data_IF_723755987746
#
_entry.id   IF_723755987746
#
_cell.length_a   1.000
_cell.length_b   1.000
_cell.length_c   1.000
_cell.angle_alpha   90.00
_cell.angle_beta   90.00
_cell.angle_gamma   90.00
#
_symmetry.space_group_name_H-M   'P 1'
#
loop_
_entity.id
_entity.type
_entity.pdbx_description
1 polymer ?
#
# COMPACT_ATOMS: atom_id res chain seq x y z
N UNK A 1 -1.50 -16.41 -24.04
CA UNK A 1 0.25 -16.30 -24.20
C UNK A 1 0.70 -15.05 -23.27
N UNK A 2 0.47 -13.64 -23.82
CA UNK A 2 1.08 -12.66 -23.13
C UNK A 2 1.00 -13.08 -21.65
N UNK A 3 0.05 -13.34 -21.05
CA UNK A 3 -0.61 -13.37 -19.33
C UNK A 3 0.62 -14.17 -18.34
N UNK A 4 0.69 -15.32 -19.30
CA UNK A 4 1.65 -16.83 -18.81
C UNK A 4 2.82 -16.34 -18.73
N UNK A 5 3.49 -15.52 -20.35
CA UNK A 5 4.57 -14.88 -19.95
C UNK A 5 5.26 -14.00 -19.14
N UNK A 6 4.84 -13.24 -18.67
CA UNK A 6 4.37 -12.21 -17.53
C UNK A 6 4.92 -12.99 -16.35
N UNK A 7 4.01 -13.80 -16.02
CA UNK A 7 3.73 -14.62 -14.77
C UNK A 7 4.89 -15.53 -15.01
N UNK A 8 5.30 -16.09 -15.82
CA UNK A 8 6.71 -16.71 -15.83
C UNK A 8 7.93 -15.60 -15.38
N UNK A 9 7.88 -14.56 -16.03
CA UNK A 9 8.81 -13.59 -15.57
C UNK A 9 8.47 -12.97 -14.33
N UNK A 10 7.46 -13.13 -13.54
CA UNK A 10 7.81 -12.38 -12.63
C UNK A 10 7.73 -13.32 -11.16
N UNK A 11 8.02 -14.98 -11.46
CA UNK A 11 8.37 -16.20 -10.85
C UNK A 11 9.31 -16.20 -10.64
N UNK A 12 10.31 -15.76 -12.28
CA UNK A 12 11.67 -15.91 -12.05
C UNK A 12 12.35 -14.93 -11.53
N UNK A 13 11.91 -13.71 -10.88
CA UNK A 13 12.23 -12.72 -10.02
C UNK A 13 11.97 -13.27 -8.43
N UNK A 14 10.55 -13.81 -8.19
CA UNK A 14 10.05 -13.74 -7.02
C UNK A 14 10.58 -15.23 -6.11
N UNK A 15 10.84 -16.31 -7.12
CA UNK A 15 11.73 -17.61 -6.61
C UNK A 15 12.69 -17.29 -6.02
N UNK A 16 14.11 -16.53 -6.33
CA UNK A 16 15.41 -16.47 -6.12
C UNK A 16 15.51 -15.03 -4.93
N UNK A 17 14.18 -14.31 -5.00
CA UNK A 17 14.11 -13.59 -3.41
C UNK A 17 13.70 -13.79 -2.59
N UNK A 18 12.55 -15.16 -2.55
CA UNK A 18 11.93 -15.56 -1.75
C UNK A 18 13.62 -16.76 -1.08
N UNK A 19 13.86 -17.39 -1.57
CA UNK A 19 15.05 -18.17 -1.74
C UNK A 19 15.97 -17.38 -0.70
N UNK A 20 16.42 -16.04 -1.29
CA UNK A 20 17.46 -15.02 -0.51
C UNK A 20 16.98 -14.63 0.50
N UNK A 21 15.36 -14.42 0.86
CA UNK A 21 14.70 -14.07 1.99
C UNK A 21 14.66 -15.75 3.33
N UNK A 22 14.72 -16.54 2.68
CA UNK A 22 14.43 -17.74 3.50
C UNK A 22 15.94 -18.36 4.12
N UNK A 23 17.32 -17.93 3.20
CA UNK A 23 17.95 -18.51 3.51
C UNK A 23 18.92 -17.65 4.39
N UNK A 24 18.57 -16.35 4.57
CA UNK A 24 19.36 -15.09 4.83
C UNK A 24 18.80 -14.38 6.03
N UNK A 25 17.07 -14.25 6.35
CA UNK A 25 16.26 -13.56 6.90
C UNK A 25 15.35 -13.87 7.47
N UNK A 26 14.61 -15.38 6.87
CA UNK A 26 14.24 -16.14 8.02
C UNK A 26 13.92 -16.15 9.42
N UNK A 27 15.20 -16.36 9.98
CA UNK A 27 15.88 -16.59 11.26
C UNK A 27 16.08 -15.49 12.05
N UNK A 28 15.89 -14.24 10.88
CA UNK A 28 16.36 -13.30 12.38
C UNK A 28 15.90 -12.71 13.19
N UNK A 29 15.98 -12.05 14.07
CA UNK A 29 15.25 -11.72 15.55
C UNK A 29 14.49 -10.45 15.44
N UNK A 30 12.87 -11.48 15.78
CA UNK A 30 12.34 -10.18 15.34
C UNK A 30 12.38 -9.15 16.49
N UNK A 31 13.43 -8.44 17.33
CA UNK A 31 13.70 -7.78 17.79
C UNK A 31 14.84 -6.74 17.33
N UNK A 32 14.53 -7.39 16.39
CA UNK A 32 15.74 -6.52 15.28
C UNK A 32 15.72 -6.21 14.03
N UNK A 33 15.37 -4.80 13.97
CA UNK A 33 14.60 -4.53 12.39
C UNK A 33 15.51 -4.51 11.49
N UNK A 34 15.36 -5.28 10.28
CA UNK A 34 16.39 -5.30 8.85
C UNK A 34 16.17 -4.08 7.75
N UNK A 35 17.21 -3.56 7.61
CA UNK A 35 16.05 -3.52 5.98
C UNK A 35 16.62 -4.10 5.27
N UNK A 36 17.59 -4.99 4.34
CA UNK A 36 17.53 -6.11 3.70
C UNK A 36 16.56 -6.66 3.62
N UNK A 37 15.89 -7.19 4.86
CA UNK A 37 14.79 -7.77 5.27
C UNK A 37 13.64 -7.79 4.78
N UNK A 38 13.44 -6.60 5.40
CA UNK A 38 12.17 -5.66 4.62
C UNK A 38 12.15 -5.35 3.31
N UNK A 39 13.15 -5.02 2.31
CA UNK A 39 13.03 -4.76 1.33
C UNK A 39 12.94 -5.85 0.54
N UNK A 40 13.36 -7.28 0.78
CA UNK A 40 13.63 -8.49 0.19
C UNK A 40 11.64 -8.65 0.28
N UNK A 41 11.30 -8.80 1.44
CA UNK A 41 9.27 -8.86 1.24
C UNK A 41 8.46 -7.64 1.11
N UNK A 42 9.14 -6.44 0.72
CA UNK A 42 8.52 -5.62 0.17
C UNK A 42 8.45 -5.68 -1.72
N UNK A 43 9.71 -6.69 -2.31
CA UNK A 43 9.91 -6.95 -3.19
C UNK A 43 8.96 -8.24 -3.65
N UNK A 44 8.98 -9.28 -2.45
CA UNK A 44 7.95 -10.86 -2.66
C UNK A 44 6.75 -9.58 -3.04
N UNK A 45 6.30 -8.89 -2.35
CA UNK A 45 5.24 -8.12 -1.96
C UNK A 45 4.69 -7.58 -3.30
N UNK A 46 5.79 -6.87 -4.05
CA UNK A 46 5.32 -6.51 -5.28
C UNK A 46 5.15 -7.48 -6.35
N UNK A 47 6.14 -8.45 -6.51
CA UNK A 47 5.89 -9.76 -7.33
C UNK A 47 4.44 -10.19 -7.27
N UNK A 48 4.23 -10.19 -5.64
CA UNK A 48 2.82 -11.19 -5.95
C UNK A 48 1.82 -10.37 -6.17
N UNK A 49 1.43 -8.92 -5.72
CA UNK A 49 0.86 -7.96 -6.79
C UNK A 49 0.48 -7.72 -7.99
N UNK A 50 1.84 -8.36 -8.54
CA UNK A 50 1.53 -7.97 -10.25
C UNK A 50 1.27 -9.01 -10.48
N UNK A 51 1.51 -10.36 -10.00
CA UNK A 51 0.69 -12.05 -10.56
C UNK A 51 -0.89 -11.54 -10.29
N UNK A 52 -1.13 -11.17 -9.04
CA UNK A 52 -2.32 -11.08 -8.37
C UNK A 52 -3.48 -10.26 -9.29
N UNK A 53 -2.65 -9.09 -10.04
CA UNK A 53 -3.30 -7.69 -11.12
C UNK A 53 -3.60 -8.79 -12.41
N UNK A 54 -2.66 -9.45 -12.99
CA UNK A 54 -2.49 -10.38 -14.04
C UNK A 54 -3.82 -11.57 -13.94
N UNK A 55 -4.16 -12.05 -12.69
CA UNK A 55 -4.69 -13.18 -12.89
C UNK A 55 -6.46 -12.73 -12.78
N UNK A 56 -6.64 -11.36 -11.77
CA UNK A 56 -7.76 -10.59 -11.64
C UNK A 56 -8.11 -10.22 -13.01
N UNK A 57 -7.33 -9.82 -13.68
CA UNK A 57 -7.72 -9.39 -15.11
C UNK A 57 -7.56 -7.35 -14.68
N UNK A 58 -7.19 -6.93 -13.60
CA UNK A 58 -7.18 -5.68 -12.84
C UNK A 58 -5.74 -4.86 -13.83
N UNK A 59 -4.63 -5.73 -14.17
CA UNK A 59 -3.98 -5.33 -15.18
C UNK A 59 -4.31 -4.92 -16.12
N UNK A 60 -4.70 -6.13 -16.92
CA UNK A 60 -5.40 -5.61 -18.48
C UNK A 60 -6.56 -4.81 -18.39
N UNK A 61 -7.39 -4.74 -17.34
CA UNK A 61 -8.22 -3.08 -17.53
C UNK A 61 -7.64 -2.21 -17.37
N UNK A 62 -6.66 -1.95 -16.49
CA UNK A 62 -6.01 -0.71 -16.11
C UNK A 62 -5.01 -0.61 -17.78
N UNK A 63 -4.43 -1.35 -18.05
CA UNK A 63 -3.72 -0.72 -19.47
C UNK A 63 -4.53 -0.47 -20.37
N UNK A 64 -5.56 -1.23 -20.46
CA UNK A 64 -6.24 -0.91 -21.71
C UNK A 64 -7.25 0.57 -21.49
N UNK A 65 -7.40 0.99 -19.86
CA UNK A 65 -8.46 2.21 -19.51
C UNK A 65 -7.58 3.43 -19.77
N UNK A 66 -8.36 4.35 -20.51
CA UNK A 66 -7.45 5.72 -20.83
C UNK A 66 -6.95 6.44 -19.21
N UNK A 67 -5.99 6.93 -18.89
CA UNK A 67 -6.31 8.05 -18.05
C UNK A 67 -7.24 8.86 -17.70
N UNK A 68 -7.67 9.42 -18.66
CA UNK A 68 -9.18 10.35 -18.92
C UNK A 68 -9.81 9.84 -19.62
N UNK A 69 -11.51 9.45 -19.66
CA UNK A 69 -12.03 8.90 -20.47
C UNK A 69 -12.44 10.32 -21.10
N UNK A 70 -12.96 10.27 -22.65
CA UNK A 70 -13.55 11.26 -23.43
C UNK A 70 -15.07 12.15 -22.52
N UNK A 71 -14.74 12.98 -22.46
CA UNK A 71 -15.29 14.24 -21.96
C UNK A 71 -15.68 14.78 -20.35
N UNK A 72 -14.52 13.79 -19.94
CA UNK A 72 -14.11 13.83 -18.75
C UNK A 72 -13.39 15.16 -18.30
N UNK A 73 -12.44 16.49 -19.19
CA UNK A 73 -12.15 17.18 -19.31
C UNK A 73 -13.41 18.78 -19.10
N UNK A 74 -14.45 18.24 -19.60
CA UNK A 74 -15.33 19.12 -19.18
C UNK A 74 -16.65 18.78 -18.67
N UNK A 75 -16.15 17.63 -17.88
CA UNK A 75 -17.17 17.59 -16.87
C UNK A 75 -16.36 18.05 -15.69
N UNK A 76 -17.43 19.83 -14.89
CA UNK A 76 -16.62 20.10 -13.76
C UNK A 76 -16.90 19.37 -12.30
N UNK A 77 -17.85 18.42 -12.63
CA UNK A 77 -17.99 17.61 -10.96
C UNK A 77 -16.13 16.75 -11.23
N UNK A 78 -16.32 16.02 -11.87
CA UNK A 78 -15.01 15.18 -12.25
C UNK A 78 -14.02 15.74 -12.26
N UNK A 79 -13.64 16.89 -12.29
CA UNK A 79 -12.74 18.27 -12.35
C UNK A 79 -12.85 18.28 -10.94
N UNK A 80 -13.88 18.80 -10.19
CA UNK A 80 -13.92 19.00 -8.62
C UNK A 80 -13.74 18.08 -7.54
N UNK A 81 -14.07 17.28 -8.27
CA UNK A 81 -13.85 15.96 -7.29
C UNK A 81 -12.44 15.05 -7.19
N UNK A 82 -11.98 15.17 -8.79
CA UNK A 82 -10.95 14.82 -8.64
C UNK A 82 -9.65 15.33 -8.03
N UNK A 83 -9.47 16.85 -8.17
CA UNK A 83 -8.85 17.99 -7.58
C UNK A 83 -8.95 17.94 -5.71
N UNK A 84 -10.13 17.93 -5.90
CA UNK A 84 -10.43 17.53 -4.35
C UNK A 84 -10.23 16.29 -3.83
N UNK A 85 -9.63 15.28 -4.46
CA UNK A 85 -9.23 14.27 -3.78
C UNK A 85 -7.50 14.37 -3.63
N UNK A 86 -7.26 14.58 -4.56
CA UNK A 86 -5.40 14.86 -4.84
C UNK A 86 -5.16 16.02 -3.61
N UNK A 87 -5.93 17.20 -3.47
CA UNK A 87 -5.91 18.08 -2.41
C UNK A 87 -6.00 17.17 -1.03
N UNK A 88 -7.03 16.56 -0.87
CA UNK A 88 -7.18 15.89 0.43
C UNK A 88 -5.39 14.83 0.90
N UNK A 89 -5.15 13.87 -0.49
CA UNK A 89 -4.26 13.32 -0.30
C UNK A 89 -3.24 13.63 0.29
N UNK A 90 -2.62 14.84 -0.16
CA UNK A 90 -1.83 15.86 -0.14
C UNK A 90 -1.39 16.48 1.41
N UNK A 91 -2.90 17.06 1.51
CA UNK A 91 -3.28 17.33 3.11
C UNK A 91 -3.04 16.46 3.87
N UNK A 92 -3.59 14.64 4.06
CA UNK A 92 -3.76 14.40 4.89
C UNK A 92 -2.97 12.88 4.92
N UNK A 93 -2.30 13.06 3.76
CA UNK A 93 -0.68 12.30 3.83
C UNK A 93 0.82 13.07 3.65
N UNK A 94 1.09 13.96 2.51
CA UNK A 94 2.67 14.69 2.74
C UNK A 94 2.14 15.80 4.03
N UNK A 95 0.88 16.32 4.69
CA UNK A 95 0.37 17.47 5.63
C UNK A 95 0.37 16.41 6.87
N UNK A 96 -0.70 15.65 7.39
CA UNK A 96 -1.10 15.21 8.24
C UNK A 96 -0.14 13.79 9.00
N UNK A 97 0.39 13.16 8.12
CA UNK A 97 0.47 11.54 8.17
C UNK A 97 2.28 11.53 8.47
N UNK A 98 2.58 12.47 7.57
CA UNK A 98 3.94 12.78 7.64
C UNK A 98 4.93 13.33 8.75
N UNK A 99 3.71 14.62 9.41
CA UNK A 99 4.23 15.37 10.63
C UNK A 99 4.55 14.13 11.23
N UNK A 100 3.22 13.88 11.82
CA UNK A 100 2.97 12.55 13.14
C UNK A 100 3.77 10.98 12.56
N UNK A 101 4.66 11.24 11.96
CA UNK A 101 5.45 10.22 11.62
C UNK A 101 6.84 10.35 12.18
N UNK A 102 7.28 9.16 13.31
CA UNK A 102 8.39 9.07 13.86
C UNK A 102 9.69 8.84 12.96
N UNK A 103 10.89 9.35 13.31
CA UNK A 103 11.75 8.82 12.44
C UNK A 103 13.52 8.99 12.59
N UNK A 104 13.11 8.69 14.04
CA UNK A 104 14.29 8.11 14.73
C UNK A 104 15.88 8.70 14.62
N UNK A 105 16.24 9.88 13.98
CA UNK A 105 17.46 10.36 13.61
C UNK A 105 17.87 9.84 12.71
N UNK A 106 16.88 8.77 11.56
CA UNK A 106 16.95 7.97 10.44
C UNK A 106 17.65 9.13 9.12
N UNK A 107 18.15 8.88 8.52
CA UNK A 107 18.61 9.52 7.19
C UNK A 107 17.39 9.81 6.06
N UNK A 108 17.59 11.25 5.36
CA UNK A 108 16.61 11.32 4.18
C UNK A 108 17.42 10.56 3.06
N UNK A 109 17.47 9.58 2.84
CA UNK A 109 17.86 8.60 1.36
C UNK A 109 16.88 8.55 0.27
N UNK A 110 17.00 9.62 -0.42
CA UNK A 110 15.94 10.32 -1.68
C UNK A 110 16.13 8.85 -2.37
N UNK A 111 16.59 8.33 -3.06
CA UNK A 111 16.38 7.84 -3.85
C UNK A 111 15.50 6.13 -3.41
N UNK A 112 16.05 5.46 -2.41
CA UNK A 112 15.03 4.10 -1.43
C UNK A 112 14.15 4.36 -1.32
N UNK A 113 14.11 5.95 -0.71
CA UNK A 113 12.66 5.86 -0.05
C UNK A 113 11.32 6.83 -1.57
N UNK A 114 12.20 6.93 -2.41
CA UNK A 114 11.69 7.53 -3.83
C UNK A 114 11.17 5.78 -4.66
N UNK A 115 12.12 4.81 -4.36
CA UNK A 115 11.83 3.64 -5.35
C UNK A 115 10.57 2.67 -4.52
N UNK A 116 10.83 2.76 -2.90
CA UNK A 116 9.97 1.94 -2.00
C UNK A 116 8.70 2.68 -2.40
N UNK A 117 8.33 3.91 -2.16
CA UNK A 117 7.04 4.13 -2.09
C UNK A 117 6.60 4.16 -3.84
N UNK A 118 7.02 4.85 -4.62
CA UNK A 118 6.49 4.37 -5.74
C UNK A 118 5.99 2.81 -5.89
N UNK A 119 6.76 1.90 -6.04
CA UNK A 119 6.88 0.67 -5.91
C UNK A 119 5.36 0.04 -4.50
N UNK A 120 5.53 0.29 -4.06
CA UNK A 120 4.52 0.18 -2.82
C UNK A 120 3.28 0.69 -3.35
N UNK A 121 2.90 1.78 -3.40
CA UNK A 121 1.95 2.36 -4.12
C UNK A 121 0.96 2.15 -4.97
N UNK A 122 2.53 2.35 -6.28
CA UNK A 122 1.77 1.15 -7.39
C UNK A 122 0.96 -0.22 -7.13
N UNK A 123 1.95 -1.14 -6.56
CA UNK A 123 1.13 -2.35 -6.46
C UNK A 123 -0.02 -2.53 -5.55
N UNK A 124 0.00 -1.64 -4.51
CA UNK A 124 -0.78 -1.40 -3.34
C UNK A 124 -2.24 -0.88 -4.16
N UNK A 125 -2.35 -0.24 -4.94
CA UNK A 125 -3.07 0.49 -5.87
C UNK A 125 -3.64 -0.57 -6.72
N UNK A 126 -2.95 -1.40 -7.32
CA UNK A 126 -3.37 -2.55 -8.47
C UNK A 126 -3.95 -3.33 -7.52
N UNK A 127 -3.48 -3.76 -6.31
CA UNK A 127 -3.77 -4.79 -5.39
C UNK A 127 -5.32 -4.57 -5.17
N UNK A 128 -5.66 -3.09 -4.70
CA UNK A 128 -6.97 -2.80 -4.62
C UNK A 128 -8.16 -2.57 -5.83
N UNK A 129 -7.60 -2.65 -7.11
CA UNK A 129 -8.09 -3.32 -8.15
C UNK A 129 -8.52 -4.73 -8.47
N UNK A 130 -7.91 -5.18 -7.42
CA UNK A 130 -7.85 -6.76 -7.69
C UNK A 130 -8.69 -7.31 -6.59
N UNK A 131 -9.03 -6.53 -5.66
CA UNK A 131 -10.42 -6.32 -4.54
C UNK A 131 -11.25 -6.17 -5.42
N UNK A 132 -11.12 -5.06 -6.15
CA UNK A 132 -12.58 -4.53 -6.36
C UNK A 132 -13.10 -5.39 -8.07
N UNK A 133 -12.13 -5.53 -8.77
CA UNK A 133 -12.42 -7.23 -9.68
C UNK A 133 -13.02 -8.08 -9.13
N UNK A 134 -12.75 -8.67 -7.79
CA UNK A 134 -13.09 -10.08 -7.36
C UNK A 134 -14.47 -9.80 -6.65
N UNK A 135 -15.00 -8.23 -6.40
CA UNK A 135 -15.82 -7.72 -6.26
C UNK A 135 -17.18 -7.57 -7.17
N UNK A 136 -16.45 -7.43 -8.12
CA UNK A 136 -17.49 -7.74 -9.75
C UNK A 136 -17.82 -8.28 -10.05
N UNK A 137 -16.46 -9.82 -10.20
CA UNK A 137 -16.96 -10.97 -10.22
C UNK A 137 -18.22 -11.49 -9.18
N UNK A 138 -17.75 -11.39 -8.07
CA UNK A 138 -18.79 -11.82 -6.81
C UNK A 138 -20.46 -11.11 -7.16
N UNK A 139 -20.02 -10.18 -7.31
CA UNK A 139 -21.47 -9.21 -7.30
C UNK A 139 -21.90 -9.11 -8.74
N UNK A 140 -21.71 -10.12 -9.72
CA UNK A 140 -22.69 -9.98 -11.06
C UNK A 140 -24.10 -9.67 -10.79
N UNK A 141 -24.15 -8.69 -11.71
CA UNK A 141 -25.74 -7.72 -11.61
C UNK A 141 -25.79 -6.58 -10.27
N UNK A 142 -25.19 -7.29 -9.38
CA UNK A 142 -25.49 -5.97 -8.27
C UNK A 142 -25.16 -4.57 -9.05
N UNK A 143 -25.58 -3.60 -8.43
CA UNK A 143 -25.48 -2.03 -8.54
C UNK A 143 -24.07 -1.72 -7.91
N UNK A 144 -23.89 -0.70 -8.76
CA UNK A 144 -22.08 0.00 -8.39
C UNK A 144 -21.85 0.13 -7.31
N UNK A 145 -22.75 0.76 -6.60
CA UNK A 145 -22.16 0.89 -4.92
C UNK A 145 -22.66 -0.08 -4.01
N UNK A 146 -23.16 -1.40 -4.76
CA UNK A 146 -22.96 -2.68 -3.63
C UNK A 146 -21.83 -3.16 -4.07
N UNK A 147 -21.16 -3.61 -5.13
CA UNK A 147 -19.59 -3.74 -5.61
C UNK A 147 -18.81 -3.24 -4.94
N UNK A 148 -18.84 -1.47 -4.73
CA UNK A 148 -18.21 -0.68 -4.15
C UNK A 148 -17.66 -0.70 -2.68
N UNK A 149 -19.27 -1.60 -2.04
CA UNK A 149 -19.35 -1.55 -0.57
C UNK A 149 -18.37 -2.77 -0.11
N UNK A 150 -18.51 -4.05 -1.36
CA UNK A 150 -17.86 -5.38 -1.30
C UNK A 150 -16.09 -5.20 -1.40
N UNK A 151 -16.48 -4.32 -2.16
CA UNK A 151 -14.54 -3.86 -2.11
C UNK A 151 -14.02 -3.33 -1.43
N UNK A 152 -14.75 -1.76 -0.22
CA UNK A 152 -14.59 -1.46 0.66
C UNK A 152 -14.47 -2.67 1.48
N UNK A 153 -14.80 -3.46 1.77
CA UNK A 153 -15.04 -4.70 2.80
C UNK A 153 -13.76 -5.36 3.15
N UNK A 154 -13.59 -6.26 1.49
CA UNK A 154 -12.63 -6.75 1.22
C UNK A 154 -10.97 -6.06 1.39
N UNK A 155 -10.68 -4.56 0.89
CA UNK A 155 -9.34 -4.44 1.47
C UNK A 155 -9.42 -4.10 2.23
N UNK A 156 -10.44 -3.01 3.51
CA UNK A 156 -10.84 -3.19 4.63
C UNK A 156 -10.11 -4.30 5.74
N UNK A 157 -10.44 -5.56 5.01
CA UNK A 157 -10.09 -6.86 5.73
C UNK A 157 -8.43 -7.34 5.58
N UNK A 158 -7.95 -6.84 4.33
CA UNK A 158 -7.12 -7.15 3.65
C UNK A 158 -5.95 -5.49 4.58
N UNK A 159 -6.25 -4.55 4.99
CA UNK A 159 -5.42 -3.79 5.64
C UNK A 159 -4.99 -4.62 7.23
N UNK A 160 -6.33 -4.63 7.67
CA UNK A 160 -6.47 -4.97 8.97
C UNK A 160 -5.47 -6.34 9.44
N UNK A 161 -5.48 -7.33 8.56
CA UNK A 161 -4.95 -7.96 8.63
C UNK A 161 -3.53 -8.36 8.06
N UNK A 162 -3.07 -7.76 6.79
CA UNK A 162 -1.61 -7.64 6.50
C UNK A 162 -0.60 -6.40 6.56
N UNK A 163 -1.60 -5.38 6.61
CA UNK A 163 -0.69 -4.26 6.57
C UNK A 163 -0.52 -3.99 8.62
N UNK A 164 -1.31 -3.99 9.13
CA UNK A 164 -1.71 -4.07 10.58
C UNK A 164 -0.57 -5.20 11.61
N UNK A 165 -0.37 -6.19 10.85
CA UNK A 165 -0.58 -7.25 11.52
C UNK A 165 0.54 -7.94 11.06
N UNK A 166 1.44 -7.42 10.03
CA UNK A 166 2.41 -7.95 8.86
C UNK A 166 3.41 -6.50 8.58
N UNK A 167 3.04 -5.99 7.62
CA UNK A 167 3.60 -4.87 6.96
C UNK A 167 4.24 -4.24 8.13
N UNK A 168 3.36 -3.70 8.72
CA UNK A 168 4.17 -2.75 10.51
C UNK A 168 5.16 -3.26 11.25
N UNK A 169 5.04 -4.71 11.18
CA UNK A 169 6.13 -5.10 12.16
C UNK A 169 7.34 -6.15 11.32
N UNK A 170 6.98 -5.62 10.23
CA UNK A 170 8.42 -6.65 9.02
C UNK A 170 8.82 -6.01 8.07
N UNK A 171 7.75 -4.54 7.71
CA UNK A 171 8.20 -4.30 6.63
C UNK A 171 8.60 -2.40 6.91
N UNK A 172 7.72 -2.07 7.61
CA UNK A 172 7.41 -0.74 7.88
C UNK A 172 9.21 -0.90 9.57
N UNK A 173 9.95 -0.04 9.18
CA UNK A 173 10.58 0.77 10.21
C UNK A 173 9.48 1.18 11.39
N UNK A 174 9.92 1.01 12.78
CA UNK A 174 9.15 1.25 13.72
C UNK A 174 8.90 3.46 13.10
N UNK A 175 7.77 3.70 13.43
CA UNK A 175 7.10 5.13 13.29
C UNK A 175 5.82 5.67 13.71
N UNK A 176 5.64 5.16 14.39
CA UNK A 176 4.53 5.59 15.43
C UNK A 176 4.54 5.58 16.69
N UNK A 177 3.53 6.57 17.19
CA UNK A 177 3.19 6.44 19.12
C UNK A 177 2.09 5.25 18.97
N UNK A 178 1.77 5.05 19.99
CA UNK A 178 -0.09 4.59 20.48
C UNK A 178 -0.99 5.23 19.78
N UNK A 179 -0.40 6.55 20.45
CA UNK A 179 -1.75 7.82 19.88
C UNK A 179 -1.52 8.33 18.48
N UNK A 180 -0.38 7.99 17.87
CA UNK A 180 -0.46 8.39 16.90
C UNK A 180 -1.38 7.51 15.58
N UNK A 181 -0.92 6.26 15.74
CA UNK A 181 -1.48 5.08 15.31
C UNK A 181 -3.49 5.46 15.38
N UNK A 182 -3.85 5.44 16.80
CA UNK A 182 -5.44 6.06 16.87
C UNK A 182 -5.84 7.27 16.03
N UNK A 183 -5.04 7.77 14.96
CA UNK A 183 -5.31 9.37 15.16
C UNK A 183 -5.45 9.35 13.65
N UNK A 184 -4.24 8.92 13.17
CA UNK A 184 -3.70 8.61 11.57
C UNK A 184 -5.06 7.41 11.10
N UNK A 185 -4.92 6.60 11.66
CA UNK A 185 -6.58 5.67 11.06
C UNK A 185 -7.36 6.17 10.14
N UNK A 186 -8.67 7.53 11.51
CA UNK A 186 -9.32 7.78 11.14
C UNK A 186 -9.14 9.10 10.49
N UNK A 187 -7.97 9.59 10.35
CA UNK A 187 -7.71 10.77 9.87
C UNK A 187 -7.23 11.07 8.36
N UNK A 188 -6.62 9.17 7.89
CA UNK A 188 -5.96 9.42 6.46
C UNK A 188 -6.57 8.26 5.99
N UNK A 189 -5.96 6.92 6.59
CA UNK A 189 -6.72 5.51 6.06
C UNK A 189 -7.99 5.68 6.14
N UNK A 190 -8.99 5.80 6.85
CA UNK A 190 -10.35 5.33 6.30
C UNK A 190 -10.89 6.49 5.47
N UNK A 191 -10.62 7.84 5.39
CA UNK A 191 -11.77 8.76 4.92
C UNK A 191 -10.72 8.51 3.12
N UNK A 192 -9.49 8.34 3.14
CA UNK A 192 -8.74 7.80 1.63
C UNK A 192 -9.02 6.61 0.78
N UNK A 193 -9.62 5.75 1.86
CA UNK A 193 -10.40 4.53 1.01
C UNK A 193 -11.53 4.60 1.04
N UNK A 194 -12.53 5.29 2.02
CA UNK A 194 -13.88 6.14 1.42
C UNK A 194 -13.77 6.81 0.29
N UNK A 195 -13.49 7.89 0.11
CA UNK A 195 -13.23 9.01 -1.29
C UNK A 195 -12.72 8.51 -2.07
N UNK A 196 -11.68 7.42 -2.47
CA UNK A 196 -11.24 6.88 -3.35
C UNK A 196 -11.93 5.87 -4.16
N UNK A 197 -12.35 4.86 -3.15
CA UNK A 197 -13.20 3.65 -3.71
C UNK A 197 -14.71 4.34 -4.02
N UNK A 198 -15.52 5.81 -3.29
CA UNK A 198 -16.86 6.23 -4.03
C UNK A 198 -16.16 7.01 -5.48
N UNK A 199 -15.39 7.46 -5.52
CA UNK A 199 -14.75 7.99 -6.99
C UNK A 199 -14.42 7.06 -7.71
N UNK A 200 -13.86 6.07 -7.60
CA UNK A 200 -13.50 4.84 -8.11
C UNK A 200 -14.82 4.44 -9.12
N UNK A 201 -16.20 3.90 -7.79
CA UNK A 201 -17.30 3.62 -8.52
C UNK A 201 -18.53 4.34 -9.37
N UNK A 202 -17.67 5.97 -9.30
CA UNK A 202 -18.58 6.44 -9.74
C UNK A 202 -17.40 6.90 -11.46
N UNK A 203 -16.68 6.85 -11.56
CA UNK A 203 -15.48 7.48 -12.75
C UNK A 203 -14.70 6.16 -13.58
N UNK A 204 -14.79 5.30 -12.50
CA UNK A 204 -13.50 4.19 -13.55
C UNK A 204 -12.13 4.33 -13.63
N UNK A 205 -11.83 5.60 -13.36
CA UNK A 205 -10.52 5.69 -13.64
C UNK A 205 -9.62 5.01 -12.73
N UNK A 206 -8.92 4.13 -13.57
CA UNK A 206 -8.04 2.99 -12.88
C UNK A 206 -6.40 3.42 -12.57
N UNK A 207 -6.34 4.14 -13.72
CA UNK A 207 -4.74 5.36 -12.88
C UNK A 207 -4.75 5.81 -12.51
N UNK A 208 -5.93 6.82 -12.44
CA UNK A 208 -5.90 7.97 -11.35
C UNK A 208 -6.16 7.34 -9.90
N UNK A 209 -6.76 6.25 -9.85
CA UNK A 209 -6.80 5.24 -8.40
C UNK A 209 -5.81 4.93 -8.19
N UNK A 210 -4.91 4.42 -8.92
CA UNK A 210 -3.84 3.83 -8.63
C UNK A 210 -2.76 5.15 -8.41
N UNK A 211 -2.63 5.91 -9.43
CA UNK A 211 -1.94 7.55 -8.68
C UNK A 211 -2.13 7.84 -7.68
N UNK A 212 -3.42 8.10 -6.64
CA UNK A 212 -3.94 8.33 -5.50
C UNK A 212 -3.06 7.65 -4.57
N UNK A 213 -3.01 6.31 -4.57
CA UNK A 213 -2.66 5.47 -3.39
C UNK A 213 -0.76 5.37 -3.22
N UNK A 214 -0.11 5.93 -4.75
CA UNK A 214 1.18 5.97 -4.94
C UNK A 214 1.29 7.28 -4.81
N UNK A 215 0.42 8.59 -5.10
CA UNK A 215 0.81 9.41 -4.03
C UNK A 215 0.91 9.73 -2.35
N UNK A 216 0.15 8.69 -1.73
CA UNK A 216 -0.25 8.43 -0.38
C UNK A 216 1.12 7.62 0.25
N UNK A 217 1.45 6.73 -0.69
CA UNK A 217 2.26 5.98 0.00
C UNK A 217 3.89 6.18 -0.18
N UNK A 218 3.62 7.21 -1.16
CA UNK A 218 5.31 7.95 -1.18
C UNK A 218 5.44 8.94 -0.28
N UNK A 219 4.29 9.71 0.03
CA UNK A 219 4.84 10.75 1.57
C UNK A 219 4.83 9.57 2.43
N UNK A 220 4.31 8.36 2.75
CA UNK A 220 4.50 7.75 3.63
C UNK A 220 6.32 7.00 3.73
N UNK A 221 6.66 6.43 2.70
CA UNK A 221 7.96 6.07 2.61
C UNK A 221 9.17 7.40 3.05
N UNK A 222 8.50 8.66 2.33
CA UNK A 222 9.52 9.34 3.21
C UNK A 222 9.10 10.00 4.48
N UNK A 223 8.34 10.16 5.04
CA UNK A 223 7.62 10.49 6.25
C UNK A 223 8.12 9.22 7.23
N UNK A 224 8.24 8.01 7.03
CA UNK A 224 9.37 6.89 7.79
C UNK A 224 10.62 6.77 7.86
N UNK A 225 11.13 7.83 6.59
CA UNK A 225 12.44 7.88 6.25
C UNK A 225 13.04 6.81 6.07
N UNK A 226 12.24 5.56 4.84
CA UNK A 226 12.59 3.93 5.02
C UNK A 226 14.33 3.86 4.88
N UNK A 227 14.52 2.98 5.63
CA UNK A 227 16.16 2.74 5.67
C UNK A 227 16.39 2.50 3.85
N UNK A 228 17.87 2.93 3.66
CA UNK A 228 17.80 2.01 2.83
C UNK A 228 18.81 0.64 2.49
N UNK A 229 18.10 -0.61 1.92
CA UNK A 229 18.51 -2.05 1.94
C UNK A 229 20.20 -2.59 2.43
N UNK A 230 21.13 -1.37 2.13
CA UNK A 230 22.06 -1.05 2.58
C UNK A 230 22.66 -0.41 3.68
N UNK A 231 21.60 0.00 4.45
CA UNK A 231 21.89 1.07 5.76
C UNK A 231 21.98 -0.12 7.30
N UNK A 232 23.15 -0.02 8.00
CA UNK A 232 23.51 -0.33 8.85
C UNK A 232 23.38 0.33 10.30
N UNK A 233 22.52 1.64 10.03
CA UNK A 233 22.11 1.95 11.45
C UNK A 233 21.08 1.11 12.26
N UNK A 234 21.14 1.73 13.50
CA UNK A 234 20.58 0.59 14.54
C UNK A 234 18.86 1.11 14.49
N UNK A 235 17.63 0.36 13.82
CA UNK A 235 16.77 0.52 13.37
C UNK A 235 16.12 0.29 14.48
N UNK A 236 15.20 0.93 15.07
CA UNK A 236 14.24 0.27 16.33
C UNK A 236 13.08 -0.41 15.45
N UNK A 237 12.97 -1.91 16.34
CA UNK A 237 11.90 -2.59 15.95
C UNK A 237 10.60 -2.00 16.40
N UNK A 238 9.46 -1.98 15.55
CA UNK A 238 8.25 -2.02 16.06
C UNK A 238 7.87 -3.07 17.03
N UNK A 239 7.44 -2.22 18.37
CA UNK A 239 7.04 -2.71 19.54
C UNK A 239 5.75 -3.85 18.56
N UNK A 240 5.86 -5.21 19.34
CA UNK A 240 4.53 -5.64 19.15
C UNK A 240 3.72 -5.63 20.33
N UNK A 241 2.51 -5.94 20.22
CA UNK A 241 1.33 -5.75 20.73
C UNK A 241 0.23 -6.92 20.51
N UNK A 242 -0.31 -8.05 21.53
CA UNK A 242 -1.88 -8.54 20.83
C UNK A 242 -2.05 -7.96 20.15
N UNK A 243 -2.48 -8.73 19.00
CA UNK A 243 -3.93 -8.18 17.83
C UNK A 243 -5.05 -9.41 17.33
N UNK A 244 -5.44 -9.29 16.28
CA UNK A 244 -6.78 -10.44 16.29
C UNK A 244 -6.10 -11.50 16.23
N UNK A 245 -6.80 -12.54 16.98
CA UNK A 245 -6.49 -14.10 16.91
C UNK A 245 -5.02 -14.56 17.43
N UNK A 246 -5.04 -13.27 18.26
CA UNK A 246 -3.49 -13.65 19.07
C UNK A 246 -2.10 -13.30 18.31
N UNK A 247 -2.17 -13.09 16.96
CA UNK A 247 -1.80 -12.75 15.60
C UNK A 247 -0.58 -10.88 16.27
N UNK A 248 0.51 -10.93 16.21
CA UNK A 248 1.09 -10.20 16.56
C UNK A 248 0.74 -8.46 15.81
N UNK A 249 0.19 -7.19 15.91
CA UNK A 249 0.72 -6.34 15.25
C UNK A 249 1.59 -5.07 15.97
N UNK A 250 1.74 -3.84 15.16
CA UNK A 250 2.61 -2.94 15.72
C UNK A 250 1.56 -1.93 16.85
N UNK A 251 1.98 -1.75 17.56
CA UNK A 251 1.55 -1.31 19.07
C UNK A 251 2.45 0.02 19.11
N UNK A 252 3.11 0.64 18.63
CA UNK A 252 3.77 2.18 17.90
C UNK A 252 5.04 2.05 19.60
N UNK A 253 5.77 3.02 19.32
CA UNK A 253 6.64 3.57 20.24
C UNK A 253 6.23 3.55 21.67
N UNK A 254 6.96 3.69 22.68
CA UNK A 254 6.43 4.43 23.99
C UNK A 254 8.03 4.52 24.48
N UNK A 255 7.98 5.75 24.80
CA UNK A 255 9.00 6.95 25.70
C UNK A 255 9.51 5.65 26.51
N UNK A 256 10.37 5.26 27.03
CA UNK A 256 10.67 4.60 28.75
C UNK A 256 11.26 6.13 29.55
#
# INVERSE_FOLDING_TARGET
MVVIIEIIALLAVLVPIVVLYVLRYKGHDPAVWSPPAAWSRWAIYCCLCLIFADVSGAMETTLSSPLVYPGQLQDPWWLITTCALFLFIIVAYWGYWYRNTLRFGRRLDFFPQLIFGLGWGFCTGLLFLCWWHLALWIGAGWPRWGVGLLAYFLISLWQALFMDMYWDIYVSPEHDTPQSIRQKVPRTHIPNMTFCLIWLVVYENYWLFIGLQTTALLAASFGMRMPAPWCRDNIPAPRRVPGLLGLPRAGGHIEE
#
